data_IF_603941923504
#
_entry.id   IF_603941923504
#
_cell.length_a   1.000
_cell.length_b   1.000
_cell.length_c   1.000
_cell.angle_alpha   90.00
_cell.angle_beta   90.00
_cell.angle_gamma   90.00
#
_symmetry.space_group_name_H-M   'P 1'
#
loop_
_entity.id
_entity.type
_entity.pdbx_description
1 polymer ?
#
# COMPACT_ATOMS: atom_id res chain seq x y z
N UNK A 1 14.41 16.93 8.66
CA UNK A 1 13.45 17.48 7.81
C UNK A 1 12.19 17.77 8.36
N UNK A 2 11.84 19.11 7.97
CA UNK A 2 10.77 19.39 8.77
C UNK A 2 9.66 19.13 8.22
N UNK A 3 7.88 19.85 8.20
CA UNK A 3 6.87 20.50 7.24
C UNK A 3 7.00 21.42 6.79
N UNK A 4 6.41 21.81 5.66
CA UNK A 4 6.46 23.25 4.88
C UNK A 4 5.42 24.10 5.47
N UNK A 5 5.02 25.18 4.85
CA UNK A 5 3.81 25.98 5.02
C UNK A 5 2.75 25.64 4.27
N UNK A 6 1.39 25.46 5.54
CA UNK A 6 -0.04 24.85 5.13
C UNK A 6 -0.43 25.03 4.02
N UNK A 7 -0.04 25.94 3.22
CA UNK A 7 -0.73 26.02 1.87
C UNK A 7 0.33 25.95 0.73
N UNK A 8 1.13 25.61 0.75
CA UNK A 8 2.30 24.40 0.30
C UNK A 8 2.15 22.84 0.26
N UNK A 9 2.16 22.33 1.13
CA UNK A 9 1.61 21.23 1.52
C UNK A 9 0.22 20.99 1.45
N UNK A 10 -0.82 21.62 0.99
CA UNK A 10 -1.84 21.63 0.53
C UNK A 10 -1.91 21.44 -1.02
N UNK A 11 -1.10 22.09 -1.63
CA UNK A 11 -0.64 21.67 -3.28
C UNK A 11 0.37 20.68 -3.87
N UNK A 12 1.42 20.85 -2.76
CA UNK A 12 2.60 20.23 -3.74
C UNK A 12 2.72 18.92 -2.67
N UNK A 13 3.13 17.41 -3.41
CA UNK A 13 3.95 16.58 -2.31
C UNK A 13 5.28 17.26 -1.77
N UNK A 14 5.42 16.79 -0.50
CA UNK A 14 6.47 17.44 0.42
C UNK A 14 7.32 16.04 0.98
N UNK A 15 8.65 16.35 1.60
CA UNK A 15 8.55 15.51 2.22
C UNK A 15 8.19 14.78 3.21
N UNK A 16 7.35 15.81 3.92
CA UNK A 16 6.26 14.33 4.59
C UNK A 16 5.57 13.60 3.80
N UNK A 17 4.75 14.20 2.94
CA UNK A 17 3.68 13.60 2.14
C UNK A 17 4.51 12.19 1.83
N UNK A 18 5.72 12.37 1.14
CA UNK A 18 6.55 11.28 0.61
C UNK A 18 6.91 10.18 1.33
N UNK A 19 7.05 10.63 2.95
CA UNK A 19 7.49 9.67 3.87
C UNK A 19 6.52 8.84 4.39
N UNK A 20 5.04 9.23 4.49
CA UNK A 20 3.46 8.75 4.31
C UNK A 20 3.32 7.73 3.27
N UNK A 21 3.89 8.25 1.92
CA UNK A 21 3.97 7.10 1.08
C UNK A 21 5.01 6.01 1.10
N UNK A 22 6.26 6.14 1.61
CA UNK A 22 6.77 5.21 2.14
C UNK A 22 6.73 4.57 3.02
N UNK A 23 5.44 4.59 4.34
CA UNK A 23 5.27 3.83 5.44
C UNK A 23 4.54 2.70 4.59
N UNK A 24 4.78 1.76 6.06
CA UNK A 24 4.36 0.28 6.17
C UNK A 24 3.97 0.50 7.34
N UNK A 25 3.64 1.56 7.99
CA UNK A 25 2.17 1.63 9.38
C UNK A 25 1.00 1.18 8.66
N UNK A 26 -0.02 0.65 8.83
CA UNK A 26 -1.09 0.41 8.79
C UNK A 26 -1.82 1.77 8.33
N UNK A 27 -1.94 2.81 8.72
CA UNK A 27 -2.53 3.73 8.48
C UNK A 27 -1.81 4.63 6.88
N UNK A 28 -0.79 4.52 6.72
CA UNK A 28 0.10 4.45 6.24
C UNK A 28 0.14 3.48 3.99
N UNK A 29 -0.53 3.10 4.35
CA UNK A 29 -0.98 1.97 2.98
C UNK A 29 -1.80 2.57 2.78
N UNK A 30 -1.33 2.63 1.11
CA UNK A 30 -2.07 2.75 0.19
C UNK A 30 -2.60 4.49 0.27
N UNK A 31 -1.79 5.33 0.83
CA UNK A 31 -1.57 6.43 0.84
C UNK A 31 -0.90 7.52 0.08
N UNK A 32 -1.15 8.87 -0.32
CA UNK A 32 -0.27 10.15 -0.94
C UNK A 32 0.66 9.62 -2.05
N UNK A 33 -0.50 8.92 -3.26
CA UNK A 33 0.47 8.02 -4.38
C UNK A 33 0.79 9.63 -5.39
N UNK A 34 0.47 11.04 -5.19
CA UNK A 34 0.35 11.80 -6.26
C UNK A 34 2.26 12.07 -5.96
N UNK A 35 2.85 11.89 -7.45
CA UNK A 35 4.49 12.57 -7.21
C UNK A 35 4.58 14.06 -7.26
N UNK A 36 4.01 14.87 -7.82
CA UNK A 36 4.35 16.29 -8.18
C UNK A 36 3.27 17.52 -6.95
N UNK A 37 2.08 17.09 -7.72
CA UNK A 37 0.63 17.43 -6.70
C UNK A 37 0.12 16.63 -5.92
N UNK A 38 -0.20 16.62 -4.42
CA UNK A 38 -0.68 15.98 -3.34
C UNK A 38 -2.16 16.00 -3.45
N UNK A 39 -2.71 17.21 -4.18
CA UNK A 39 -4.25 17.64 -4.75
C UNK A 39 -4.50 15.96 -5.43
N UNK A 40 -4.16 15.24 -6.29
CA UNK A 40 -4.51 14.20 -7.00
C UNK A 40 -5.15 13.01 -5.49
N UNK A 41 -4.59 13.16 -4.40
CA UNK A 41 -4.91 11.95 -3.43
C UNK A 41 -5.64 12.68 -2.45
N UNK A 42 -5.98 13.84 -2.40
CA UNK A 42 -6.82 14.88 -1.96
C UNK A 42 -8.54 15.04 -3.00
N UNK A 43 -8.30 14.67 -3.80
CA UNK A 43 -9.39 15.06 -4.91
C UNK A 43 -10.01 13.07 -4.61
N UNK A 44 -9.27 12.27 -4.91
CA UNK A 44 -9.56 10.69 -4.85
C UNK A 44 -9.57 9.91 -3.40
N UNK A 45 -9.48 10.83 -2.83
CA UNK A 45 -9.46 10.25 -1.08
C UNK A 45 -8.54 9.46 -0.33
N UNK A 46 -7.02 9.07 -0.91
CA UNK A 46 -6.09 8.77 -0.73
C UNK A 46 -4.93 9.76 -0.04
N UNK A 47 -5.42 10.89 0.29
CA UNK A 47 -4.75 11.55 1.44
C UNK A 47 -4.00 11.56 2.71
N UNK A 48 -3.03 11.10 3.64
CA UNK A 48 -2.90 11.15 4.73
C UNK A 48 -1.69 12.13 5.29
N UNK A 49 -2.34 13.18 6.20
CA UNK A 49 -1.07 13.53 7.03
C UNK A 49 0.02 12.68 7.90
N UNK A 50 1.15 13.22 7.79
CA UNK A 50 2.04 12.42 8.83
C UNK A 50 2.02 12.79 10.44
N UNK A 51 1.18 11.79 10.67
CA UNK A 51 0.39 11.83 12.27
C UNK A 51 1.83 11.41 13.21
N UNK A 52 2.07 9.93 12.86
CA UNK A 52 3.18 9.05 13.39
C UNK A 52 4.41 9.12 12.92
N UNK A 53 4.90 8.54 13.93
CA UNK A 53 6.26 7.73 13.03
C UNK A 53 6.48 7.04 12.25
N UNK A 54 6.89 7.44 10.75
CA UNK A 54 7.11 6.77 9.80
C UNK A 54 7.81 5.29 9.79
N UNK A 55 7.82 4.18 9.84
CA UNK A 55 8.16 2.64 9.73
C UNK A 55 8.20 2.75 8.04
N UNK A 56 9.62 2.67 7.63
CA UNK A 56 10.00 2.37 6.45
C UNK A 56 10.01 1.03 5.91
N UNK A 57 9.73 0.58 4.49
CA UNK A 57 9.83 -0.66 4.26
C UNK A 57 8.25 -0.98 3.57
N UNK A 58 8.06 -2.79 3.64
CA UNK A 58 7.23 -3.08 3.02
C UNK A 58 6.45 -3.92 4.42
N UNK A 59 5.01 -4.22 4.32
CA UNK A 59 4.56 -5.10 5.38
C UNK A 59 5.15 -6.34 5.58
N UNK A 60 5.80 -6.89 4.26
CA UNK A 60 6.66 -8.31 4.11
C UNK A 60 7.67 -8.08 3.70
N UNK A 61 8.58 -7.61 4.25
CA UNK A 61 10.11 -7.60 3.95
C UNK A 61 10.81 -8.45 2.91
N UNK A 62 11.17 -7.87 1.80
CA UNK A 62 12.68 -9.31 1.26
C UNK A 62 13.65 -9.18 1.50
N UNK A 63 13.90 -9.79 1.90
CA UNK A 63 15.26 -10.38 2.44
C UNK A 63 16.48 -10.67 1.26
N UNK A 64 16.68 -10.40 0.14
CA UNK A 64 17.28 -10.62 -0.54
C UNK A 64 17.79 -9.32 -1.81
N UNK A 65 19.13 -9.34 -2.10
CA UNK A 65 19.59 -8.37 -3.19
C UNK A 65 19.20 -9.03 -4.69
N UNK A 66 18.82 -10.38 -4.57
CA UNK A 66 19.15 -10.89 -6.26
C UNK A 66 17.28 -10.05 -6.72
N UNK A 67 17.98 -9.48 -7.81
CA UNK A 67 16.66 -8.51 -8.97
C UNK A 67 15.90 -9.20 -9.13
N UNK A 68 16.18 -10.45 -9.84
CA UNK A 68 14.90 -11.53 -10.29
C UNK A 68 13.89 -12.05 -9.29
N UNK A 69 14.18 -12.29 -7.94
CA UNK A 69 13.60 -12.88 -7.24
C UNK A 69 12.87 -11.41 -6.31
N UNK A 70 13.24 -10.31 -6.68
CA UNK A 70 12.41 -8.67 -5.99
C UNK A 70 11.43 -8.26 -7.27
N UNK A 71 11.87 -8.71 -8.43
CA UNK A 71 10.49 -8.47 -9.35
C UNK A 71 9.64 -9.62 -9.60
N UNK A 72 10.12 -10.75 -8.82
CA UNK A 72 9.13 -11.91 -9.57
C UNK A 72 8.11 -12.49 -8.06
N UNK A 73 8.79 -12.09 -7.13
CA UNK A 73 7.90 -13.01 -5.88
C UNK A 73 6.64 -12.78 -5.94
N UNK A 74 6.24 -11.62 -5.95
CA UNK A 74 4.57 -11.29 -5.72
C UNK A 74 3.77 -11.40 -7.22
N UNK A 75 4.63 -11.89 -8.00
CA UNK A 75 3.47 -12.32 -9.08
C UNK A 75 3.75 -14.14 -9.34
N UNK A 76 4.15 -14.55 -8.20
CA UNK A 76 4.62 -15.72 -7.77
C UNK A 76 3.16 -15.86 -6.82
N UNK A 77 3.12 -14.65 -5.84
CA UNK A 77 2.17 -14.93 -4.89
C UNK A 77 0.77 -14.73 -4.95
N UNK A 78 0.52 -13.84 -6.33
CA UNK A 78 -0.82 -14.03 -7.27
C UNK A 78 -0.98 -14.79 -7.85
N UNK A 79 0.30 -15.49 -8.60
CA UNK A 79 -0.42 -17.05 -8.93
C UNK A 79 -0.55 -18.19 -8.22
N UNK A 80 -0.13 -18.12 -7.42
CA UNK A 80 -0.57 -18.99 -6.22
C UNK A 80 -2.25 -18.83 -5.47
N UNK A 81 -2.37 -17.23 -5.23
CA UNK A 81 -3.73 -17.31 -4.93
C UNK A 81 -4.57 -17.76 -6.22
N UNK A 82 -4.53 -17.32 -7.16
CA UNK A 82 -5.05 -17.69 -8.34
C UNK A 82 -5.55 -18.94 -8.51
N UNK A 83 -4.35 -19.95 -8.32
CA UNK A 83 -4.41 -21.35 -8.29
C UNK A 83 -5.40 -22.04 -7.72
N UNK A 84 -5.71 -21.01 -5.90
CA UNK A 84 -6.19 -21.96 -4.87
C UNK A 84 -7.36 -21.26 -4.61
N UNK A 85 -7.91 -20.32 -5.33
CA UNK A 85 -8.80 -19.34 -5.56
C UNK A 85 -10.04 -20.44 -6.38
N UNK A 86 -11.41 -20.42 -5.59
CA UNK A 86 -12.48 -21.34 -6.08
C UNK A 86 -13.61 -20.38 -6.54
N UNK A 87 -13.62 -20.60 -8.02
CA UNK A 87 -14.65 -19.88 -9.00
C UNK A 87 -14.15 -19.04 -9.56
N UNK A 88 -14.86 -18.21 -10.38
CA UNK A 88 -14.39 -17.30 -10.88
C UNK A 88 -14.27 -15.78 -10.54
N UNK A 89 -14.96 -15.19 -9.25
CA UNK A 89 -15.55 -14.09 -8.68
C UNK A 89 -13.59 -14.09 -7.78
N UNK A 90 -13.25 -15.33 -7.14
CA UNK A 90 -12.10 -15.26 -6.36
C UNK A 90 -11.10 -15.35 -7.15
N UNK A 91 -11.04 -15.73 -8.32
CA UNK A 91 -9.74 -15.87 -9.66
C UNK A 91 -9.62 -14.61 -10.37
N UNK A 92 -10.79 -13.58 -9.85
CA UNK A 92 -10.64 -12.37 -10.56
C UNK A 92 -9.89 -11.53 -9.88
N UNK A 93 -10.66 -11.55 -8.19
CA UNK A 93 -10.18 -10.49 -7.51
C UNK A 93 -8.39 -11.06 -6.72
N UNK A 94 -8.22 -12.41 -7.12
CA UNK A 94 -6.67 -12.69 -6.82
C UNK A 94 -5.63 -11.71 -7.57
N UNK A 95 -6.36 -11.76 -9.16
CA UNK A 95 -5.42 -10.92 -10.32
C UNK A 95 -5.74 -9.28 -9.81
N UNK A 96 -6.66 -8.74 -9.86
CA UNK A 96 -7.22 -7.11 -9.87
C UNK A 96 -7.26 -6.57 -8.89
N UNK A 97 -7.42 -7.13 -7.48
CA UNK A 97 -7.44 -6.60 -6.18
C UNK A 97 -6.53 -6.65 -5.38
N UNK A 98 -5.86 -5.84 -4.41
CA UNK A 98 -4.57 -5.63 -3.58
C UNK A 98 -4.78 -6.94 -2.65
N UNK A 99 -3.62 -7.40 -1.67
CA UNK A 99 -3.59 -8.77 -1.05
C UNK A 99 -4.35 -8.63 -0.03
N UNK A 100 -5.21 -7.80 0.75
CA UNK A 100 -5.86 -7.41 1.03
C UNK A 100 -7.51 -7.95 1.31
N UNK A 101 -7.50 -7.97 0.31
CA UNK A 101 -8.62 -8.39 -0.30
C UNK A 101 -9.16 -10.17 -0.89
N UNK A 102 -7.88 -11.17 -1.18
CA UNK A 102 -7.75 -12.65 -0.72
C UNK A 102 -7.89 -13.19 0.14
N UNK A 103 -6.90 -12.04 1.47
CA UNK A 103 -7.20 -12.61 3.16
C UNK A 103 -8.60 -12.18 3.68
N UNK A 104 -8.69 -11.30 3.24
CA UNK A 104 -10.77 -11.12 3.85
C UNK A 104 -11.57 -12.01 3.06
N UNK A 105 -11.48 -13.04 2.17
CA UNK A 105 -12.59 -14.13 1.60
C UNK A 105 -12.31 -15.37 1.97
N UNK A 106 -10.76 -15.43 1.82
CA UNK A 106 -10.13 -17.10 3.03
C UNK A 106 -10.63 -16.93 4.50
N UNK A 107 -10.69 -15.81 4.79
CA UNK A 107 -10.70 -16.24 6.49
C UNK A 107 -12.55 -15.49 6.56
N UNK A 108 -13.21 -16.23 6.51
CA UNK A 108 -14.41 -16.01 7.03
C UNK A 108 -14.36 -15.86 7.99
N UNK A 109 -15.13 -14.17 8.27
CA UNK A 109 -15.01 -13.39 9.77
C UNK A 109 -14.11 -12.79 10.36
N UNK A 110 -12.79 -12.19 10.00
CA UNK A 110 -11.90 -11.35 11.56
C UNK A 110 -11.18 -11.89 12.43
N UNK A 111 -10.45 -11.57 12.66
CA UNK A 111 -9.80 -10.87 14.15
C UNK A 111 -9.67 -9.39 13.84
N UNK A 112 -10.42 -8.77 14.68
CA UNK A 112 -10.18 -7.53 15.25
C UNK A 112 -8.69 -7.11 14.60
N UNK A 113 -8.35 -5.93 14.78
CA UNK A 113 -6.95 -5.77 14.55
C UNK A 113 -6.58 -5.25 16.18
N UNK A 114 -5.14 -5.65 16.60
CA UNK A 114 -4.16 -5.20 18.02
C UNK A 114 -4.45 -3.66 18.25
#
# INVERSE_FOLDING_TARGET
>A
IGRLPRWYEYVFNTASHHRVHHGSNRQYLDRNHGGIFILWDRLFGTFEPEVERVRYGLTKNIHTYNLWRVFSHEYAAILADFRTARGAKQKFGAVFFGPGWFASQTQGAAPTPQ
#
